data_IF_901700809599
#
_entry.id   IF_901700809599
#
_cell.length_a   1.000
_cell.length_b   1.000
_cell.length_c   1.000
_cell.angle_alpha   90.00
_cell.angle_beta   90.00
_cell.angle_gamma   90.00
#
_symmetry.space_group_name_H-M   'P 1'
#
loop_
_entity.id
_entity.type
_entity.pdbx_description
1 polymer ?
#
# COMPACT_ATOMS: atom_id res chain seq x y z
N UNK A 1 -31.41 34.50 -1.87
CA UNK A 1 -31.60 33.39 -1.86
C UNK A 1 -29.44 33.40 -2.41
N UNK A 2 -28.56 33.46 -1.31
CA UNK A 2 -27.50 33.45 -1.68
C UNK A 2 -26.88 32.06 -2.06
N UNK A 3 -26.15 32.01 -3.34
CA UNK A 3 -25.56 31.42 -4.03
C UNK A 3 -24.33 30.68 -3.68
N UNK A 4 -24.29 29.63 -3.14
CA UNK A 4 -23.23 28.71 -2.53
C UNK A 4 -22.11 28.30 -3.10
N UNK A 5 -20.97 29.10 -3.25
CA UNK A 5 -19.62 28.76 -4.62
C UNK A 5 -19.39 27.11 -3.62
N UNK A 6 -19.21 25.98 -4.54
CA UNK A 6 -18.67 25.14 -3.85
C UNK A 6 -17.41 24.90 -4.53
N UNK A 7 -16.16 25.26 -3.42
CA UNK A 7 -14.62 24.67 -4.04
C UNK A 7 -14.12 23.16 -3.71
N UNK A 8 -13.88 22.62 -4.64
CA UNK A 8 -12.97 21.06 -4.43
C UNK A 8 -11.36 21.19 -3.93
N UNK A 9 -11.29 20.47 -2.78
CA UNK A 9 -9.95 20.84 -2.78
C UNK A 9 -9.39 19.43 -3.25
N UNK A 10 -8.00 20.02 -3.63
CA UNK A 10 -7.26 18.72 -4.20
C UNK A 10 -6.50 17.79 -3.11
N UNK A 11 -7.18 16.02 -3.05
CA UNK A 11 -6.75 15.63 -2.13
C UNK A 11 -5.24 14.87 -2.44
N UNK A 12 -4.45 15.23 -2.56
CA UNK A 12 -2.71 14.98 -2.22
C UNK A 12 -2.02 14.17 -1.27
N UNK A 13 -1.47 13.01 -1.38
CA UNK A 13 -0.82 12.67 -0.33
C UNK A 13 0.51 13.40 0.25
N UNK A 14 0.60 14.19 0.76
CA UNK A 14 1.95 14.45 1.90
C UNK A 14 2.48 13.90 2.35
N UNK A 15 3.90 14.67 1.88
CA UNK A 15 4.88 13.77 2.90
C UNK A 15 5.20 14.80 4.21
N UNK A 16 4.53 13.59 5.12
CA UNK A 16 4.50 13.95 6.35
C UNK A 16 5.10 12.70 7.81
N UNK A 17 5.35 13.13 8.84
CA UNK A 17 5.87 12.11 9.72
C UNK A 17 4.99 11.11 9.93
N UNK A 18 5.05 10.08 9.71
CA UNK A 18 4.07 9.22 10.72
C UNK A 18 3.08 8.56 8.79
N UNK A 19 3.51 9.05 7.52
CA UNK A 19 2.99 8.79 6.48
C UNK A 19 3.86 7.03 6.39
N UNK A 20 3.28 6.47 6.19
CA UNK A 20 3.72 4.87 5.45
C UNK A 20 3.79 5.30 4.23
N UNK A 21 4.95 4.52 3.37
CA UNK A 21 5.75 4.32 1.88
C UNK A 21 5.60 2.91 1.96
N UNK A 22 5.80 2.76 0.13
CA UNK A 22 5.93 1.41 -0.13
C UNK A 22 7.44 1.70 -0.52
N UNK A 23 8.28 0.89 -0.30
CA UNK A 23 9.19 1.28 -1.18
C UNK A 23 9.55 -0.13 -2.74
N UNK A 24 9.78 1.35 -3.70
CA UNK A 24 9.92 0.80 -5.09
C UNK A 24 10.69 0.07 -5.81
N UNK A 25 12.11 0.65 -5.39
CA UNK A 25 13.32 -0.35 -5.69
C UNK A 25 14.46 -0.03 -4.72
N UNK A 26 15.50 -1.12 -4.79
CA UNK A 26 16.60 -1.21 -3.96
C UNK A 26 16.18 -2.25 -3.25
N UNK A 27 17.24 -2.49 -2.29
CA UNK A 27 16.94 -4.00 -1.50
C UNK A 27 16.21 -4.62 -0.84
N UNK A 28 15.14 -3.11 -0.29
CA UNK A 28 13.88 -3.40 0.02
C UNK A 28 12.65 -3.04 -0.65
N UNK A 29 12.13 -3.34 -2.44
CA UNK A 29 11.28 -3.11 -2.97
C UNK A 29 10.51 -3.97 -2.43
N UNK A 30 9.02 -3.03 -2.62
CA UNK A 30 7.65 -3.99 -2.18
C UNK A 30 7.83 -3.93 -0.33
N UNK A 31 8.20 -3.59 0.26
CA UNK A 31 8.55 -3.46 1.77
C UNK A 31 7.55 -1.97 2.34
N UNK A 32 6.96 -1.86 3.27
CA UNK A 32 6.78 -0.65 3.52
C UNK A 32 7.57 -0.18 5.04
N UNK A 33 7.58 1.18 4.82
CA UNK A 33 8.51 1.94 5.78
C UNK A 33 7.69 3.54 6.54
N UNK A 34 7.55 4.06 7.19
CA UNK A 34 7.55 4.67 8.04
C UNK A 34 8.01 6.00 7.65
N UNK A 35 8.07 7.43 7.26
CA UNK A 35 8.46 8.63 6.90
C UNK A 35 8.50 9.18 8.90
N UNK A 36 9.73 9.29 9.45
CA UNK A 36 9.97 9.39 10.67
C UNK A 36 10.55 11.01 10.70
N UNK A 37 10.84 11.39 9.82
CA UNK A 37 11.49 12.78 9.54
C UNK A 37 11.72 13.43 8.04
N UNK A 38 11.58 14.60 8.41
CA UNK A 38 11.94 14.96 6.71
C UNK A 38 13.16 15.76 6.49
N UNK A 39 14.51 15.46 5.42
CA UNK A 39 15.36 15.58 5.88
C UNK A 39 15.61 16.68 4.67
N UNK A 40 14.80 16.04 3.16
CA UNK A 40 15.04 18.19 2.38
C UNK A 40 13.86 17.80 1.29
N UNK A 41 13.44 18.32 0.38
CA UNK A 41 12.68 18.49 -0.75
C UNK A 41 12.47 16.97 -1.48
N UNK A 42 13.41 16.15 -1.50
CA UNK A 42 13.79 15.17 -2.48
C UNK A 42 14.16 13.61 -1.41
N UNK A 43 14.34 14.23 0.18
CA UNK A 43 15.05 12.93 0.79
C UNK A 43 14.32 13.15 1.97
N UNK A 44 13.57 11.65 2.46
CA UNK A 44 13.36 11.95 3.88
C UNK A 44 14.10 10.36 4.46
N UNK A 45 13.62 10.49 6.37
CA UNK A 45 14.43 9.40 6.88
C UNK A 45 13.19 8.35 7.09
N UNK A 46 13.33 7.24 6.71
CA UNK A 46 12.26 6.13 6.71
C UNK A 46 12.89 5.54 7.98
N UNK A 47 12.10 4.00 8.31
CA UNK A 47 11.98 3.10 9.23
C UNK A 47 10.59 2.36 9.50
N UNK A 48 11.01 0.85 8.93
CA UNK A 48 10.31 -0.07 9.00
C UNK A 48 10.83 -1.24 9.83
N UNK A 49 10.86 -1.09 11.21
CA UNK A 49 11.35 -1.92 12.08
C UNK A 49 10.20 -3.34 12.02
N UNK A 50 9.39 -3.40 11.33
CA UNK A 50 8.50 -4.91 12.03
C UNK A 50 8.47 -5.46 10.01
N UNK A 51 8.91 -4.51 9.19
CA UNK A 51 8.93 -5.08 7.94
C UNK A 51 10.46 -5.77 7.32
N UNK A 52 11.31 -4.98 8.03
CA UNK A 52 12.90 -5.26 8.04
C UNK A 52 13.40 -4.14 7.15
N UNK A 53 12.77 -3.17 7.16
CA UNK A 53 13.43 -2.19 6.61
C UNK A 53 14.03 -1.22 7.47
N UNK A 54 15.71 -1.11 7.47
CA UNK A 54 16.50 -0.12 8.72
C UNK A 54 16.51 1.17 8.19
N UNK A 55 16.69 2.21 9.54
CA UNK A 55 16.38 3.08 9.58
C UNK A 55 17.32 4.33 8.56
N UNK A 56 17.19 4.35 7.56
CA UNK A 56 17.76 5.16 6.65
C UNK A 56 16.85 6.36 5.95
N UNK A 57 18.02 7.05 4.94
CA UNK A 57 17.38 8.31 4.25
C UNK A 57 17.04 7.71 2.85
N UNK A 58 16.23 7.69 2.69
CA UNK A 58 15.96 7.44 1.35
C UNK A 58 15.40 8.34 0.34
N UNK A 59 15.90 8.43 -1.02
CA UNK A 59 15.10 9.72 -2.12
C UNK A 59 13.08 9.42 -2.71
N UNK A 60 12.35 10.36 -2.36
CA UNK A 60 11.83 10.59 -2.26
C UNK A 60 10.80 9.96 -3.55
N UNK A 61 12.22 9.79 -4.87
CA UNK A 61 11.73 8.89 -6.21
C UNK A 61 11.50 7.69 -5.78
N UNK A 62 12.12 6.96 -5.13
CA UNK A 62 12.34 5.58 -4.88
C UNK A 62 11.08 4.87 -4.26
N UNK A 63 10.15 5.60 -3.08
CA UNK A 63 9.53 4.92 -2.49
C UNK A 63 8.01 5.63 -3.23
N UNK A 64 6.75 5.40 -2.79
CA UNK A 64 5.49 5.49 -3.37
C UNK A 64 5.03 5.61 -1.76
N UNK A 65 4.12 6.86 -2.51
CA UNK A 65 2.93 7.39 -0.76
C UNK A 65 2.01 6.70 -0.85
N UNK A 66 1.47 5.86 0.21
CA UNK A 66 0.70 4.99 0.54
C UNK A 66 -0.63 6.52 1.37
N UNK A 67 -1.84 5.62 1.18
CA UNK A 67 -2.99 6.68 1.51
C UNK A 67 -3.04 6.50 3.20
N UNK A 68 -1.95 5.36 3.56
CA UNK A 68 -2.10 5.11 5.53
C UNK A 68 -1.10 6.24 5.93
N UNK A 69 -1.40 6.96 6.85
CA UNK A 69 -1.16 7.83 8.37
C UNK A 69 -1.19 7.19 9.61
N UNK A 70 -0.25 7.55 10.40
CA UNK A 70 -0.63 7.33 11.90
C UNK A 70 0.41 8.34 12.55
N UNK A 71 -0.22 8.65 13.77
CA UNK A 71 0.31 9.93 14.67
C UNK A 71 2.03 9.49 15.52
N UNK A 72 2.92 10.08 14.57
CA UNK A 72 4.16 9.40 15.08
C UNK A 72 5.02 11.08 15.47
N UNK A 73 5.43 11.23 16.67
CA UNK A 73 6.36 12.19 17.27
C UNK A 73 7.92 12.65 15.94
N UNK A 74 8.05 13.57 14.76
CA UNK A 74 9.09 13.26 14.78
C UNK A 74 10.50 13.00 15.53
N UNK A 75 11.26 12.66 14.44
CA UNK A 75 12.59 11.92 14.88
C UNK A 75 12.21 11.06 16.09
N UNK A 76 11.02 10.18 16.33
CA UNK A 76 10.83 9.03 16.60
C UNK A 76 12.02 7.51 16.73
N UNK A 77 12.68 7.41 17.48
CA UNK A 77 13.46 6.24 17.97
C UNK A 77 12.78 5.05 17.25
N UNK A 78 13.33 3.66 16.72
CA UNK A 78 12.91 2.56 16.13
C UNK A 78 11.81 1.62 16.81
N UNK A 79 12.09 1.44 18.33
CA UNK A 79 11.53 1.27 19.02
C UNK A 79 9.87 1.86 18.84
N UNK A 80 9.89 3.11 19.23
CA UNK A 80 8.22 3.78 19.43
C UNK A 80 8.18 3.64 18.07
N UNK A 81 8.64 3.99 16.67
CA UNK A 81 7.88 3.66 16.02
C UNK A 81 7.09 2.25 15.43
N UNK A 82 8.04 1.16 15.95
CA UNK A 82 7.43 -0.19 15.80
C UNK A 82 6.09 -0.61 16.50
N UNK A 83 6.22 0.67 17.74
CA UNK A 83 5.24 0.30 19.16
C UNK A 83 4.19 1.20 18.47
N UNK A 84 4.59 2.41 17.68
CA UNK A 84 2.71 3.26 17.29
C UNK A 84 2.51 2.43 16.09
N UNK A 85 3.15 1.80 15.12
CA UNK A 85 3.03 0.86 13.64
C UNK A 85 2.10 0.15 14.35
N UNK A 86 2.38 -1.00 15.44
CA UNK A 86 1.29 -1.73 15.34
C UNK A 86 0.25 -1.55 16.10
N UNK A 87 0.31 -0.04 17.32
CA UNK A 87 -0.95 0.12 18.00
C UNK A 87 -1.91 0.65 16.76
N UNK A 88 -1.27 1.37 15.47
CA UNK A 88 -2.33 1.65 14.44
C UNK A 88 -2.62 0.68 13.55
N UNK A 89 -2.51 -0.15 13.58
CA UNK A 89 -2.90 -1.68 12.93
C UNK A 89 -2.37 -1.08 11.27
N UNK A 90 -1.66 -0.87 11.28
CA UNK A 90 -0.70 -0.49 9.63
C UNK A 90 -0.90 -1.62 9.27
N UNK A 91 -0.32 -2.51 9.22
CA UNK A 91 0.08 -3.86 8.47
C UNK A 91 -1.57 -4.58 8.10
N UNK A 92 -2.31 -4.55 8.52
CA UNK A 92 -3.82 -5.17 8.92
C UNK A 92 -4.54 -4.37 7.76
N UNK A 93 -4.22 -2.68 8.24
CA UNK A 93 -5.17 -2.06 7.32
C UNK A 93 -4.27 -1.63 5.49
N UNK A 94 -3.20 -2.54 5.73
CA UNK A 94 -3.02 -2.23 4.77
C UNK A 94 -3.05 -3.39 3.67
N UNK A 95 -2.97 -4.53 4.57
CA UNK A 95 -3.71 -5.83 3.85
C UNK A 95 -4.65 -6.11 3.09
N UNK A 96 -5.35 -5.31 3.80
CA UNK A 96 -7.29 -4.83 3.62
C UNK A 96 -7.49 -4.07 2.11
N UNK A 97 -6.09 -3.51 1.77
CA UNK A 97 -6.36 -2.27 0.79
C UNK A 97 -6.60 -3.37 -0.52
N UNK A 98 -7.45 -2.51 -1.46
CA UNK A 98 -7.22 -3.44 -3.02
C UNK A 98 -5.94 -3.25 -3.57
N UNK A 99 -5.10 -2.03 -3.43
CA UNK A 99 -3.81 -2.27 -3.71
C UNK A 99 -2.72 -3.38 -3.38
N UNK A 100 -2.74 -3.68 -2.13
CA UNK A 100 -2.20 -4.64 -1.50
C UNK A 100 -2.65 -5.79 -2.17
N UNK A 101 -4.13 -6.15 -2.25
CA UNK A 101 -4.66 -7.41 -2.75
C UNK A 101 -3.96 -7.39 -4.23
N UNK A 102 -4.41 -6.41 -4.91
CA UNK A 102 -3.97 -6.82 -6.03
C UNK A 102 -2.25 -7.31 -6.42
N UNK A 103 -1.98 -6.64 -5.91
CA UNK A 103 0.01 -7.06 -5.59
C UNK A 103 -0.29 -8.31 -5.54
N UNK A 104 -0.74 -9.09 -4.34
CA UNK A 104 -1.19 -10.40 -4.01
C UNK A 104 -1.31 -11.41 -4.89
N UNK A 105 -2.59 -10.89 -5.92
CA UNK A 105 -2.81 -11.76 -6.49
C UNK A 105 -1.88 -11.75 -8.07
N UNK A 106 -1.52 -10.30 -8.36
CA UNK A 106 -0.34 -10.86 -9.41
C UNK A 106 1.05 -11.62 -9.06
N UNK A 107 1.23 -11.83 -7.43
CA UNK A 107 2.49 -12.44 -7.22
C UNK A 107 1.84 -14.06 -7.46
N UNK A 108 0.39 -14.44 -6.74
CA UNK A 108 0.00 -15.62 -6.66
C UNK A 108 -0.03 -16.13 -8.47
N UNK A 109 -0.71 -15.42 -8.97
CA UNK A 109 -0.81 -15.79 -10.78
C UNK A 109 0.39 -15.81 -11.21
N UNK A 110 1.50 -15.49 -10.42
CA UNK A 110 3.38 -15.39 -11.55
C UNK A 110 3.77 -16.78 -11.30
N UNK A 111 3.28 -17.36 -9.56
CA UNK A 111 3.45 -18.87 -8.61
C UNK A 111 2.77 -19.80 -9.34
N UNK A 112 1.87 -19.62 -9.99
CA UNK A 112 0.94 -20.63 -10.49
C UNK A 112 1.83 -21.97 -11.49
N UNK A 113 1.71 -23.00 -10.90
CA UNK A 113 1.48 -24.26 -11.95
C UNK A 113 0.97 -24.32 -13.04
N UNK A 114 1.81 -25.05 -13.91
CA UNK A 114 0.79 -25.58 -15.19
C UNK A 114 -0.10 -26.38 -15.06
N UNK A 115 -0.53 -27.06 -14.27
CA UNK A 115 -1.20 -27.84 -13.76
C UNK A 115 -2.51 -26.76 -12.99
N UNK A 116 -2.09 -26.14 -12.67
CA UNK A 116 -3.14 -24.75 -11.60
C UNK A 116 -3.50 -23.44 -12.30
N UNK A 117 -2.71 -23.44 -14.06
CA UNK A 117 -3.32 -22.53 -14.90
C UNK A 117 -4.39 -23.50 -15.82
N UNK A 118 -4.45 -24.84 -15.79
CA UNK A 118 -5.52 -25.64 -16.49
C UNK A 118 -6.90 -25.98 -15.22
N UNK A 119 -6.24 -25.90 -14.29
CA UNK A 119 -7.40 -25.81 -13.48
C UNK A 119 -8.52 -24.43 -13.51
N UNK A 120 -7.45 -23.25 -13.32
CA UNK A 120 -8.12 -21.91 -13.42
C UNK A 120 -8.84 -21.80 -15.08
N UNK A 121 -8.05 -22.18 -16.18
CA UNK A 121 -8.80 -22.10 -17.22
C UNK A 121 -10.12 -23.18 -17.34
N UNK A 122 -10.02 -23.81 -16.89
CA UNK A 122 -11.82 -25.04 -16.55
C UNK A 122 -12.53 -23.93 -15.62
N UNK A 123 -12.08 -23.62 -14.66
CA UNK A 123 -13.06 -23.08 -13.78
C UNK A 123 -13.87 -21.84 -14.35
N UNK A 124 -13.26 -20.90 -15.02
CA UNK A 124 -13.39 -19.66 -15.95
C UNK A 124 -14.13 -20.02 -17.05
N UNK A 125 -14.15 -20.97 -17.72
CA UNK A 125 -15.61 -21.99 -18.49
C UNK A 125 -16.71 -22.18 -18.01
N UNK A 126 -16.55 -22.87 -16.57
CA UNK A 126 -17.50 -22.79 -15.94
C UNK A 126 -18.45 -21.48 -15.25
N UNK A 127 -17.61 -20.54 -14.61
CA UNK A 127 -18.20 -19.22 -14.69
C UNK A 127 -18.69 -18.64 -15.33
N UNK A 128 -17.74 -18.74 -16.38
CA UNK A 128 -18.45 -17.68 -17.54
C UNK A 128 -20.02 -17.94 -18.17
N UNK A 129 -19.88 -19.56 -18.20
CA UNK A 129 -21.60 -20.55 -18.42
C UNK A 129 -22.12 -19.67 -17.65
N UNK A 130 -22.16 -19.82 -16.06
CA UNK A 130 -23.64 -19.13 -15.36
C UNK A 130 -23.85 -18.07 -15.50
N UNK A 131 -22.66 -17.32 -15.58
CA UNK A 131 -22.92 -15.66 -16.06
C UNK A 131 -23.92 -15.38 -16.85
N UNK A 132 -23.25 -16.14 -18.23
CA UNK A 132 -23.91 -15.54 -19.24
C UNK A 132 -25.72 -16.31 -19.32
N UNK A 133 -25.98 -17.30 -18.97
CA UNK A 133 -27.58 -17.65 -18.32
C UNK A 133 -27.87 -16.86 -17.49
N UNK A 134 -27.13 -16.40 -16.27
CA UNK A 134 -27.74 -15.18 -15.52
C UNK A 134 -28.46 -13.97 -16.28
N UNK A 135 -27.31 -13.39 -17.02
CA UNK A 135 -27.69 -12.39 -17.84
C UNK A 135 -28.33 -12.47 -18.76
N UNK A 136 -28.72 -13.43 -19.77
CA UNK A 136 -30.01 -13.46 -20.55
C UNK A 136 -30.93 -13.97 -19.93
N UNK A 137 -31.30 -14.22 -18.37
CA UNK A 137 -32.44 -14.30 -17.74
C UNK A 137 -32.85 -13.05 -17.08
N UNK A 138 -31.94 -11.93 -16.95
CA UNK A 138 -32.76 -10.45 -17.00
C UNK A 138 -32.98 -9.67 -17.75
#
# INVERSE_FOLDING_TARGET
MSTETTVKASNWRLVEVGRVVLVNKGQYAGKLATIVEIIDHKRALVDGPTTGVPRQSISLAHVVLTPLTFSLPRGSRTATVAKKFTAAGVAEKWAESAWAKKIAQRETRRALSDFDRFKVMVLKKQRRFAVKKAVAKA
#
